data_IF_187844131905
#
_entry.id   IF_187844131905
#
_cell.length_a   1.000
_cell.length_b   1.000
_cell.length_c   1.000
_cell.angle_alpha   90.00
_cell.angle_beta   90.00
_cell.angle_gamma   90.00
#
_symmetry.space_group_name_H-M   'P 1'
#
loop_
_entity.id
_entity.type
_entity.pdbx_description
1 polymer ?
#
# COMPACT_ATOMS: atom_id res chain seq x y z
N UNK A 1 -31.73 -0.71 -5.02
CA UNK A 1 -31.24 -0.26 -5.98
C UNK A 1 -30.11 -1.55 -5.96
N UNK A 2 -29.89 -1.88 -7.48
CA UNK A 2 -28.28 -3.02 -7.56
C UNK A 2 -27.53 -2.20 -7.63
N UNK A 3 -25.81 -2.66 -7.66
CA UNK A 3 -24.88 -1.72 -8.10
C UNK A 3 -24.42 -2.40 -9.86
N UNK A 4 -25.13 -1.17 -10.79
CA UNK A 4 -24.34 -1.11 -12.44
C UNK A 4 -23.35 -0.76 -12.42
N UNK A 5 -22.52 -1.08 -13.59
CA UNK A 5 -21.40 -0.85 -14.60
C UNK A 5 -21.30 1.29 -13.82
N UNK A 6 -22.39 1.70 -13.94
CA UNK A 6 -22.24 3.30 -13.81
C UNK A 6 -22.04 3.87 -12.68
N UNK A 7 -22.62 3.16 -11.77
CA UNK A 7 -22.45 3.07 -10.63
C UNK A 7 -21.11 3.06 -9.59
N UNK A 8 -20.79 1.72 -10.40
CA UNK A 8 -19.09 1.30 -9.78
C UNK A 8 -18.17 2.59 -10.48
N UNK A 9 -18.42 2.86 -11.66
CA UNK A 9 -17.20 3.74 -11.83
C UNK A 9 -17.59 5.24 -11.32
N UNK A 10 -18.89 5.36 -10.91
CA UNK A 10 -18.70 7.01 -10.36
C UNK A 10 -18.77 6.64 -8.75
N UNK A 11 -18.82 5.49 -8.01
CA UNK A 11 -17.70 5.17 -7.14
C UNK A 11 -16.24 5.57 -6.82
N UNK A 12 -15.74 4.83 -8.21
CA UNK A 12 -14.59 4.66 -8.51
C UNK A 12 -13.97 5.94 -8.49
N UNK A 13 -14.78 6.78 -8.99
CA UNK A 13 -14.00 8.27 -9.67
C UNK A 13 -13.86 9.05 -8.56
N UNK A 14 -15.05 9.05 -7.76
CA UNK A 14 -14.98 9.68 -6.60
C UNK A 14 -13.68 9.83 -5.23
N UNK A 15 -13.77 7.71 -5.26
CA UNK A 15 -12.68 7.48 -4.70
C UNK A 15 -10.99 8.21 -4.92
N UNK A 16 -11.19 8.06 -6.21
CA UNK A 16 -9.76 8.74 -6.66
C UNK A 16 -9.83 10.41 -6.55
N UNK A 17 -11.10 11.04 -6.41
CA UNK A 17 -10.70 12.34 -6.49
C UNK A 17 -10.77 12.45 -4.51
N UNK A 18 -11.19 11.46 -4.07
CA UNK A 18 -11.02 12.50 -2.59
C UNK A 18 -9.24 11.69 -1.99
N UNK A 19 -8.41 11.12 -3.21
CA UNK A 19 -7.14 10.72 -2.66
C UNK A 19 -6.62 12.09 -2.91
N UNK A 20 -6.76 12.18 -3.71
CA UNK A 20 -6.22 13.52 -4.71
C UNK A 20 -5.49 14.70 -3.77
N UNK A 21 -4.35 15.05 -3.73
CA UNK A 21 -3.56 15.91 -2.73
C UNK A 21 -2.97 15.25 -1.70
N UNK A 22 -3.56 13.95 -1.12
CA UNK A 22 -3.35 12.81 0.03
C UNK A 22 -2.08 11.78 -0.15
N UNK A 23 -1.61 11.90 -1.65
CA UNK A 23 -0.74 10.57 -2.15
C UNK A 23 0.42 11.61 -2.08
N UNK A 24 1.46 10.23 -1.55
CA UNK A 24 2.83 10.60 -1.56
C UNK A 24 3.36 9.68 -2.89
N UNK A 25 4.37 9.82 -3.47
CA UNK A 25 4.68 9.26 -4.88
C UNK A 25 5.96 8.28 -3.94
N UNK A 26 5.49 6.56 -3.87
CA UNK A 26 6.70 5.83 -3.61
C UNK A 26 7.37 4.75 -4.76
N UNK A 27 8.51 3.98 -4.14
CA UNK A 27 9.23 3.21 -5.74
C UNK A 27 8.71 1.83 -5.70
N UNK A 28 7.82 1.10 -6.44
CA UNK A 28 7.83 -0.49 -6.22
C UNK A 28 8.99 -0.81 -7.17
N UNK A 29 9.85 -1.64 -6.51
CA UNK A 29 10.80 -2.61 -6.88
C UNK A 29 10.56 -3.92 -7.84
N UNK A 30 10.06 -3.97 -9.18
CA UNK A 30 10.22 -5.28 -9.29
C UNK A 30 11.24 -5.85 -10.03
N UNK A 31 11.42 -7.38 -9.66
CA UNK A 31 12.40 -8.70 -10.54
C UNK A 31 11.41 -9.04 -11.44
N UNK A 32 12.67 -9.62 -12.23
CA UNK A 32 11.82 -10.74 -13.17
C UNK A 32 12.84 -10.42 -14.08
N UNK A 33 12.51 -12.14 -14.24
CA UNK A 33 13.81 -12.78 -15.09
C UNK A 33 15.22 -12.16 -14.74
N UNK A 34 15.49 -12.08 -13.21
CA UNK A 34 16.60 -11.55 -12.82
C UNK A 34 17.27 -9.80 -13.05
N UNK A 35 16.09 -9.25 -13.34
CA UNK A 35 16.70 -8.07 -13.53
C UNK A 35 15.87 -7.01 -12.59
N UNK A 36 16.30 -5.92 -11.79
CA UNK A 36 15.57 -4.87 -11.33
C UNK A 36 15.20 -3.74 -12.23
N UNK A 37 13.07 -3.41 -11.84
CA UNK A 37 12.88 -2.63 -12.49
C UNK A 37 11.75 -1.34 -11.19
N UNK A 38 11.75 -0.07 -11.87
CA UNK A 38 11.49 0.61 -10.89
C UNK A 38 10.59 1.60 -11.19
N UNK A 39 9.24 1.08 -10.67
CA UNK A 39 8.39 2.39 -11.04
C UNK A 39 7.40 3.32 -9.92
N UNK A 40 7.61 4.08 -10.10
CA UNK A 40 6.90 5.22 -9.25
C UNK A 40 5.55 5.03 -9.33
N UNK A 41 4.89 5.11 -8.15
CA UNK A 41 3.49 5.56 -7.83
C UNK A 41 2.97 5.93 -7.21
N UNK A 42 2.17 6.96 -7.33
CA UNK A 42 1.43 7.81 -6.26
C UNK A 42 0.35 6.67 -5.57
N UNK A 43 0.74 6.86 -4.16
CA UNK A 43 -0.13 6.28 -2.96
C UNK A 43 -0.05 7.06 -1.68
N UNK A 44 -1.34 6.68 -1.37
CA UNK A 44 -1.18 7.07 0.24
C UNK A 44 -0.51 6.34 1.39
N UNK A 45 0.53 7.30 2.21
CA UNK A 45 1.30 6.04 3.00
C UNK A 45 1.28 6.67 4.02
N UNK A 46 0.88 5.90 4.78
CA UNK A 46 0.94 6.03 6.69
C UNK A 46 1.17 5.41 7.53
N UNK A 47 1.93 5.87 8.55
CA UNK A 47 2.16 5.02 9.73
C UNK A 47 1.06 4.28 10.45
N UNK A 48 0.86 2.87 11.45
CA UNK A 48 0.02 2.43 12.25
C UNK A 48 0.26 3.34 13.16
N UNK A 49 -1.20 4.39 13.62
CA UNK A 49 -1.57 5.18 13.94
C UNK A 49 -2.38 4.24 15.56
N UNK A 50 -3.27 3.50 14.96
CA UNK A 50 -3.81 3.06 16.23
C UNK A 50 -3.45 0.97 16.04
N UNK A 51 -2.79 1.16 17.35
CA UNK A 51 -2.96 -0.19 18.04
C UNK A 51 -4.35 -0.66 18.28
N UNK A 52 -5.27 -1.02 17.87
CA UNK A 52 -5.64 -2.06 18.17
C UNK A 52 -5.56 -2.40 20.13
N UNK A 53 -6.99 -1.77 21.17
CA UNK A 53 -6.68 -2.28 22.08
C UNK A 53 -6.93 -3.60 22.51
N UNK A 54 -5.97 -4.33 22.54
CA UNK A 54 -5.73 -5.97 22.95
C UNK A 54 -5.87 -5.63 24.49
N UNK A 55 -6.31 -7.33 24.72
CA UNK A 55 -6.46 -7.47 25.72
C UNK A 55 -5.03 -7.29 26.43
N UNK A 56 -4.67 -6.82 27.57
CA UNK A 56 -3.29 -7.11 28.14
C UNK A 56 -3.14 -8.50 28.49
N UNK A 57 -1.84 -8.96 27.95
CA UNK A 57 -1.36 -9.69 28.16
C UNK A 57 -1.13 -10.52 29.52
N UNK A 58 -1.53 -11.29 30.24
CA UNK A 58 -1.51 -11.46 31.94
C UNK A 58 0.27 -10.89 32.47
N UNK A 59 0.95 -11.03 31.34
CA UNK A 59 2.21 -11.08 31.36
C UNK A 59 3.01 -10.13 31.66
N UNK A 60 2.41 -8.94 30.89
CA UNK A 60 2.28 -7.57 30.91
C UNK A 60 3.19 -7.11 29.94
N UNK A 61 3.29 -8.01 28.49
CA UNK A 61 3.55 -8.04 27.34
C UNK A 61 3.05 -6.41 26.26
N UNK A 62 3.70 -5.80 26.10
CA UNK A 62 3.55 -4.62 25.10
C UNK A 62 2.48 -5.32 23.99
N UNK A 63 1.67 -4.66 23.21
CA UNK A 63 0.71 -5.17 22.02
C UNK A 63 1.97 -4.98 20.90
N UNK A 64 1.13 -6.07 20.13
CA UNK A 64 2.09 -6.23 19.02
C UNK A 64 1.71 -5.52 17.87
N UNK A 65 2.12 -4.48 17.56
CA UNK A 65 1.95 -3.60 15.93
C UNK A 65 1.92 -4.75 14.94
N UNK A 66 0.74 -4.60 13.88
CA UNK A 66 1.11 -5.98 12.90
C UNK A 66 1.56 -5.47 11.71
N UNK A 67 1.68 -4.09 11.77
CA UNK A 67 2.27 -3.66 10.09
C UNK A 67 2.76 -2.27 11.04
N UNK A 68 4.36 -1.92 10.01
CA UNK A 68 4.61 -0.66 10.54
C UNK A 68 3.77 0.19 9.35
N UNK A 69 3.26 0.26 8.28
CA UNK A 69 2.93 1.53 7.23
C UNK A 69 1.26 0.83 6.68
N UNK A 70 0.75 1.70 6.72
CA UNK A 70 -0.78 1.02 5.79
C UNK A 70 -0.34 1.67 4.25
N UNK A 71 -0.58 1.20 3.11
CA UNK A 71 -0.42 1.87 1.77
C UNK A 71 -1.64 1.85 1.31
N UNK A 72 -2.08 2.85 0.52
CA UNK A 72 -3.30 2.90 -0.41
C UNK A 72 -3.31 2.87 -1.48
N UNK A 73 -3.10 1.75 -2.10
CA UNK A 73 -2.41 2.06 -3.62
C UNK A 73 -3.90 2.06 -4.64
N UNK A 74 -4.15 2.55 -5.90
CA UNK A 74 -5.02 2.55 -6.88
C UNK A 74 -5.10 1.33 -7.22
N UNK A 75 -6.50 0.81 -7.65
CA UNK A 75 -6.43 -0.89 -8.00
C UNK A 75 -6.36 -1.19 -8.99
N UNK A 76 -5.92 -0.01 -10.11
CA UNK A 76 -4.89 -1.11 -11.68
C UNK A 76 -3.15 -0.78 -10.95
N UNK A 77 -2.77 -0.64 -9.70
CA UNK A 77 -1.77 -1.07 -9.60
C UNK A 77 -1.10 -2.48 -9.64
N UNK A 78 0.18 -3.36 -10.58
CA UNK A 78 0.28 -4.24 -10.11
C UNK A 78 1.20 -4.32 -9.30
N UNK A 79 1.01 -6.19 -8.82
CA UNK A 79 1.71 -6.31 -7.30
C UNK A 79 3.00 -7.44 -7.96
N UNK A 80 2.59 -7.87 -8.75
CA UNK A 80 3.27 -9.06 -9.47
C UNK A 80 4.83 -8.82 -9.75
N UNK A 81 5.42 -9.84 -9.07
CA UNK A 81 6.88 -9.59 -9.10
C UNK A 81 7.24 -8.11 -8.36
N UNK A 82 6.70 -7.75 -7.30
CA UNK A 82 7.19 -6.43 -6.41
C UNK A 82 7.87 -7.56 -5.67
N UNK A 83 9.21 -7.07 -5.03
CA UNK A 83 10.61 -7.60 -4.25
C UNK A 83 9.88 -6.50 -2.81
N UNK A 84 9.84 -5.15 -3.18
CA UNK A 84 9.77 -4.98 -1.94
C UNK A 84 9.54 -3.00 -2.27
N UNK A 85 8.50 -2.26 -1.39
CA UNK A 85 8.72 -1.29 -1.99
C UNK A 85 9.29 0.07 -0.88
N UNK A 86 10.23 1.01 -1.71
CA UNK A 86 10.95 2.32 -1.41
C UNK A 86 10.43 3.21 -1.08
N UNK A 87 10.56 3.94 0.21
CA UNK A 87 9.85 5.42 0.08
C UNK A 87 11.10 6.03 -0.30
N UNK A 88 10.79 6.40 -1.53
CA UNK A 88 11.38 7.48 -2.50
C UNK A 88 10.57 7.96 -4.01
N UNK A 89 10.71 9.26 -4.24
CA UNK A 89 9.86 9.26 -5.17
C UNK A 89 10.40 9.37 -6.64
N UNK A 90 11.87 8.85 -6.68
CA UNK A 90 12.69 8.50 -8.14
C UNK A 90 13.00 7.39 -7.83
N UNK A 91 12.49 6.67 -9.18
CA UNK A 91 12.69 5.72 -9.75
C UNK A 91 14.21 5.27 -10.38
N UNK A 92 15.23 5.11 -9.61
CA UNK A 92 16.55 4.88 -9.82
C UNK A 92 16.72 3.83 -8.77
N UNK A 93 17.97 3.17 -9.31
CA UNK A 93 18.99 2.08 -8.35
C UNK A 93 19.74 2.77 -7.21
N UNK A 94 19.82 4.29 -7.39
CA UNK A 94 20.84 4.77 -6.35
C UNK A 94 19.50 5.70 -5.46
N UNK A 95 18.46 5.75 -5.81
CA UNK A 95 17.46 6.50 -4.55
C UNK A 95 16.81 5.64 -3.96
N UNK A 96 16.70 4.06 -4.79
CA UNK A 96 15.69 2.95 -3.97
C UNK A 96 16.97 2.67 -3.02
N UNK A 97 18.64 2.28 -3.33
CA UNK A 97 19.24 1.83 -2.41
C UNK A 97 19.29 2.73 -1.19
N UNK A 98 19.43 3.93 -1.04
CA UNK A 98 19.55 5.12 -0.23
C UNK A 98 17.97 5.14 0.74
N UNK A 99 17.33 4.53 0.24
CA UNK A 99 15.81 5.18 0.92
C UNK A 99 14.82 3.96 1.82
N UNK A 100 14.29 3.81 3.20
CA UNK A 100 13.92 2.92 3.68
C UNK A 100 12.70 2.15 3.05
N UNK A 101 12.81 0.79 2.97
CA UNK A 101 12.70 -0.32 2.39
C UNK A 101 11.54 -0.88 3.13
N UNK A 102 10.58 -1.08 2.52
CA UNK A 102 9.18 -2.09 2.85
C UNK A 102 8.87 -3.13 2.25
N UNK A 103 8.66 -4.56 3.22
CA UNK A 103 8.10 -5.68 2.87
C UNK A 103 6.53 -5.45 2.79
N UNK A 104 5.59 -5.89 1.09
CA UNK A 104 4.69 -5.98 1.44
C UNK A 104 4.45 -7.48 2.29
N UNK A 105 3.30 -7.26 3.09
CA UNK A 105 2.85 -8.52 3.81
C UNK A 105 1.34 -9.00 3.20
N UNK A 106 0.68 -7.96 2.74
CA UNK A 106 -0.37 -8.66 2.31
C UNK A 106 -1.28 -7.75 1.53
N UNK A 107 -1.90 -7.27 0.37
CA UNK A 107 -2.38 -6.81 -0.19
C UNK A 107 -4.20 -7.30 -0.58
N UNK A 108 -4.76 -6.44 -0.26
CA UNK A 108 -6.38 -6.69 -0.51
C UNK A 108 -6.53 -5.84 -0.96
N UNK A 109 -7.44 -5.82 -2.59
CA UNK A 109 -8.80 -5.21 -2.54
C UNK A 109 -9.74 -4.74 -1.47
N UNK A 110 -9.94 -3.63 -1.35
CA UNK A 110 -10.60 -2.86 -0.71
C UNK A 110 -12.18 -2.20 -1.41
N UNK A 111 -13.29 -2.28 -0.84
CA UNK A 111 -14.08 -1.40 -1.52
C UNK A 111 -15.63 -1.81 -1.85
N UNK A 112 -16.61 -0.76 -2.22
CA UNK A 112 -17.95 -1.80 -2.18
C UNK A 112 -18.38 -2.06 -3.72
N UNK A 113 -17.20 -1.98 -4.09
CA UNK A 113 -17.33 -2.26 -5.66
C UNK A 113 -17.03 -3.93 -6.11
N UNK A 114 -17.41 -4.99 -6.77
CA UNK A 114 -17.04 -6.22 -6.94
C UNK A 114 -15.58 -5.89 -7.27
N UNK A 115 -14.65 -6.61 -6.57
CA UNK A 115 -12.84 -6.53 -7.15
C UNK A 115 -12.29 -5.32 -6.63
N UNK A 116 -12.75 -4.47 -5.70
CA UNK A 116 -12.37 -3.62 -4.78
C UNK A 116 -12.11 -2.04 -5.62
N UNK A 117 -12.35 -1.14 -5.02
CA UNK A 117 -11.54 0.58 -5.82
C UNK A 117 -10.70 0.73 -5.54
N UNK A 118 -10.13 -0.05 -4.44
CA UNK A 118 -8.37 0.10 -4.21
C UNK A 118 -7.69 -1.13 -3.32
N UNK A 119 -6.47 -0.61 -3.31
CA UNK A 119 -5.90 -2.11 -2.58
C UNK A 119 -5.28 -1.19 -1.40
N UNK A 120 -6.03 -1.67 -0.27
CA UNK A 120 -5.37 -1.74 1.11
C UNK A 120 -3.95 -2.64 1.52
N UNK A 121 -3.07 -1.85 1.54
CA UNK A 121 -1.76 -3.02 1.22
C UNK A 121 -1.22 -2.89 2.86
N UNK A 122 -0.53 -3.80 3.65
CA UNK A 122 -0.11 -3.61 4.65
C UNK A 122 1.65 -3.70 4.70
N UNK A 123 2.17 -3.24 5.37
CA UNK A 123 3.97 -2.80 5.14
C UNK A 123 4.75 -3.09 6.52
N UNK A 124 5.93 -3.92 6.60
CA UNK A 124 6.83 -3.96 7.31
C UNK A 124 7.85 -2.96 6.70
N UNK A 125 8.87 -2.83 7.71
CA UNK A 125 10.03 -2.11 7.53
C UNK A 125 10.62 -3.69 7.48
N UNK A 126 11.45 -3.10 6.11
CA UNK A 126 13.19 -4.04 5.88
C UNK A 126 14.03 -3.16 6.56
N UNK A 127 14.77 -4.36 7.60
CA UNK A 127 15.90 -3.70 8.55
C UNK A 127 17.36 -3.45 7.71
#
# INVERSE_FOLDING_TARGET
>A
MPLDANKAAHIQAVTLRTFQNRQKTVVFVHQSAGAYSYTATAVIFRPQTIVDPEIPNVAGGQPRQQFDMLMIAPITTSFVGVVFVADTTTASASAVASAPKYEIIEALPVGIVPGGTHYAVKLRRLR
#
